data_IF_895871340827
#
_entry.id   IF_895871340827
#
_cell.length_a   1.000
_cell.length_b   1.000
_cell.length_c   1.000
_cell.angle_alpha   90.00
_cell.angle_beta   90.00
_cell.angle_gamma   90.00
#
_symmetry.space_group_name_H-M   'P 1'
#
loop_
_entity.id
_entity.type
_entity.pdbx_description
1 polymer ?
#
# COMPACT_ATOMS: atom_id res chain seq x y z
N UNK A 1 -10.68 -23.20 5.95
CA UNK A 1 -9.43 -23.45 7.55
C UNK A 1 -9.51 -21.95 7.88
N UNK A 2 -9.05 -21.95 8.95
CA UNK A 2 -8.37 -21.08 10.26
C UNK A 2 -7.63 -20.02 9.28
N UNK A 3 -6.41 -20.48 8.73
CA UNK A 3 -5.92 -19.40 7.48
C UNK A 3 -6.43 -18.95 6.16
N UNK A 4 -7.23 -19.76 5.78
CA UNK A 4 -8.59 -18.87 5.06
C UNK A 4 -8.90 -18.03 5.13
N UNK A 5 -9.76 -18.04 6.58
CA UNK A 5 -10.00 -16.38 7.12
C UNK A 5 -8.85 -15.16 7.55
N UNK A 6 -8.55 -15.60 8.04
CA UNK A 6 -7.09 -14.61 8.26
C UNK A 6 -6.52 -14.17 7.15
N UNK A 7 -6.61 -14.77 5.44
CA UNK A 7 -6.45 -14.37 4.44
C UNK A 7 -7.41 -13.53 4.33
N UNK A 8 -8.70 -14.22 4.29
CA UNK A 8 -9.61 -13.58 3.60
C UNK A 8 -9.73 -11.65 4.51
N UNK A 9 -9.58 -11.73 5.70
CA UNK A 9 -9.71 -10.10 6.63
C UNK A 9 -8.62 -9.62 5.98
N UNK A 10 -7.23 -9.64 5.83
CA UNK A 10 -6.69 -8.95 4.94
C UNK A 10 -6.37 -8.72 3.47
N UNK A 11 -7.39 -9.60 2.97
CA UNK A 11 -7.85 -8.52 1.59
C UNK A 11 -9.08 -7.69 1.95
N UNK A 12 -9.98 -8.29 3.20
CA UNK A 12 -11.02 -7.43 3.29
C UNK A 12 -10.42 -5.87 3.88
N UNK A 13 -9.22 -5.44 4.20
CA UNK A 13 -8.69 -4.82 5.02
C UNK A 13 -8.21 -3.75 3.91
N UNK A 14 -7.25 -4.59 2.86
CA UNK A 14 -7.35 -3.68 1.53
C UNK A 14 -8.25 -3.05 0.74
N UNK A 15 -9.17 -3.59 0.72
CA UNK A 15 -10.33 -3.34 -0.34
C UNK A 15 -11.25 -2.29 0.51
N UNK A 16 -11.14 -2.76 1.67
CA UNK A 16 -11.70 -1.14 2.64
C UNK A 16 -11.21 -0.10 2.91
N UNK A 17 -9.30 0.07 2.56
CA UNK A 17 -8.97 1.02 2.60
C UNK A 17 -9.01 1.80 1.41
N UNK A 18 -9.40 0.86 0.29
CA UNK A 18 -9.70 1.79 -0.91
C UNK A 18 -10.94 2.19 -0.79
N UNK A 19 -11.96 1.69 -0.59
CA UNK A 19 -13.20 2.32 0.27
C UNK A 19 -13.30 3.60 0.45
N UNK A 20 -12.25 3.76 1.86
CA UNK A 20 -12.24 5.13 2.75
C UNK A 20 -11.84 6.04 1.50
N UNK A 21 -10.67 5.46 0.82
CA UNK A 21 -10.08 6.86 0.12
C UNK A 21 -10.97 7.33 -0.55
N UNK A 22 -11.88 6.51 -1.14
CA UNK A 22 -12.90 7.29 -2.17
C UNK A 22 -14.12 7.83 -1.33
N UNK A 23 -14.56 7.44 0.01
CA UNK A 23 -15.22 8.15 0.40
C UNK A 23 -14.83 9.53 0.82
N UNK A 24 -13.93 9.66 1.51
CA UNK A 24 -12.90 10.46 1.30
C UNK A 24 -12.51 11.74 0.23
N UNK A 25 -13.11 11.36 -0.95
CA UNK A 25 -12.93 11.93 -1.93
C UNK A 25 -11.65 11.98 -2.13
N UNK A 26 -10.66 10.83 -1.39
CA UNK A 26 -8.91 11.23 -1.85
C UNK A 26 -8.38 10.51 -3.13
N UNK A 27 -9.69 9.69 -3.59
CA UNK A 27 -9.27 8.89 -4.67
C UNK A 27 -9.31 9.49 -6.01
N UNK A 28 -8.20 9.67 -6.96
CA UNK A 28 -7.82 9.49 -8.08
C UNK A 28 -8.48 10.27 -9.17
N UNK A 29 -8.92 11.48 -9.92
CA UNK A 29 -10.19 11.49 -11.02
C UNK A 29 -9.45 11.62 -12.32
N UNK A 30 -9.45 10.64 -13.49
CA UNK A 30 -9.18 11.09 -14.40
C UNK A 30 -9.18 12.06 -15.62
N UNK A 31 -10.13 12.58 -15.06
CA UNK A 31 -11.18 13.81 -15.63
C UNK A 31 -10.63 15.01 -15.30
N UNK A 32 -9.76 15.00 -14.06
CA UNK A 32 -9.57 15.95 -13.00
C UNK A 32 -7.48 16.45 -13.75
N UNK A 33 -7.38 15.22 -13.09
CA UNK A 33 -5.71 15.09 -12.94
C UNK A 33 -5.43 14.43 -14.75
N UNK A 34 -4.00 15.21 -14.55
CA UNK A 34 -3.37 14.53 -16.17
C UNK A 34 -3.03 13.26 -15.79
N UNK A 35 -1.96 12.76 -16.78
CA UNK A 35 -1.90 11.35 -16.66
C UNK A 35 -0.77 11.07 -15.72
N UNK A 36 0.19 11.73 -15.63
CA UNK A 36 1.14 11.59 -14.31
C UNK A 36 0.81 11.60 -13.11
N UNK A 37 0.26 12.76 -12.65
CA UNK A 37 -0.35 13.05 -11.52
C UNK A 37 -1.99 11.72 -11.27
N UNK A 38 -2.53 11.06 -11.77
CA UNK A 38 -3.56 10.49 -11.69
C UNK A 38 -2.32 8.80 -11.58
N UNK A 39 -1.78 8.68 -12.06
CA UNK A 39 -1.21 7.51 -12.15
C UNK A 39 -0.42 7.21 -10.23
N UNK A 40 0.44 8.54 -10.45
CA UNK A 40 1.07 8.69 -9.05
C UNK A 40 -0.17 8.74 -8.00
N UNK A 41 -1.25 9.35 -7.75
CA UNK A 41 -1.99 9.12 -6.91
C UNK A 41 -2.83 8.08 -7.08
N UNK A 42 -2.88 6.94 -8.12
CA UNK A 42 -3.47 5.77 -8.10
C UNK A 42 -2.38 4.80 -7.06
N UNK A 43 -1.31 4.88 -7.54
CA UNK A 43 0.26 4.39 -6.84
C UNK A 43 -0.22 3.82 -5.67
N UNK A 44 0.12 5.82 -4.94
CA UNK A 44 -0.25 5.69 -3.51
C UNK A 44 -1.21 5.48 -2.84
N UNK A 45 -2.65 5.33 -3.28
CA UNK A 45 -3.44 4.55 -2.74
C UNK A 45 -3.60 3.04 -2.57
N UNK A 46 -3.10 2.52 -3.65
CA UNK A 46 -2.46 1.04 -3.35
C UNK A 46 -1.68 0.84 -2.37
N UNK A 47 -0.61 1.58 -2.65
CA UNK A 47 0.53 1.53 -0.90
C UNK A 47 0.13 1.25 -0.05
N UNK A 48 -1.07 2.41 0.27
CA UNK A 48 -1.80 2.64 1.68
C UNK A 48 -2.68 1.75 1.91
N UNK A 49 -2.71 0.47 0.75
CA UNK A 49 -4.00 -0.37 1.31
C UNK A 49 -2.99 -1.39 1.51
N UNK A 50 -1.86 -2.00 0.43
CA UNK A 50 -1.37 -2.90 0.75
C UNK A 50 -0.31 -2.51 2.48
N UNK A 51 0.17 -1.28 2.60
CA UNK A 51 0.23 -1.36 4.03
C UNK A 51 -0.44 -0.83 5.24
N UNK A 52 -1.39 -1.45 4.99
CA UNK A 52 -2.89 -1.60 5.62
C UNK A 52 -2.88 -3.01 5.90
N UNK A 53 -2.84 -4.09 5.05
CA UNK A 53 -2.53 -5.39 4.73
C UNK A 53 -1.56 -5.99 5.50
N UNK A 54 -0.42 -5.45 5.43
CA UNK A 54 0.83 -5.51 6.30
C UNK A 54 0.68 -5.24 7.66
N UNK A 55 0.52 -4.28 7.95
CA UNK A 55 0.37 -3.77 9.89
C UNK A 55 -0.36 -4.47 10.18
N UNK A 56 -1.82 -4.85 9.59
CA UNK A 56 -2.71 -6.13 9.62
C UNK A 56 -2.29 -7.39 10.30
N UNK A 57 -0.98 -7.95 9.54
CA UNK A 57 -0.39 -8.75 9.37
C UNK A 57 0.47 -9.34 10.58
N UNK A 58 1.21 -7.36 10.82
CA UNK A 58 1.97 -8.17 11.78
C UNK A 58 1.26 -7.81 13.30
N UNK A 59 0.38 -7.07 13.34
CA UNK A 59 -0.88 -7.40 14.59
C UNK A 59 -1.25 -8.88 14.78
N UNK A 60 -1.22 -9.37 13.88
CA UNK A 60 -2.03 -11.17 13.80
C UNK A 60 -0.54 -11.89 14.31
N UNK A 61 0.30 -11.60 14.17
CA UNK A 61 1.71 -12.12 14.47
C UNK A 61 1.87 -11.84 16.27
N UNK A 62 1.76 -11.06 16.23
CA UNK A 62 1.85 -10.11 17.73
C UNK A 62 0.69 -10.94 18.77
N UNK A 63 -0.26 -10.88 18.17
CA UNK A 63 -1.16 -11.87 18.91
C UNK A 63 -1.23 -13.04 18.86
N UNK A 64 -0.20 -13.63 18.25
CA UNK A 64 -0.19 -15.33 18.55
C UNK A 64 -0.53 -16.10 17.10
N UNK A 65 -0.71 -15.45 16.20
CA UNK A 65 -1.73 -16.23 15.24
C UNK A 65 -0.45 -16.14 14.11
N UNK A 66 0.23 -17.63 13.75
CA UNK A 66 1.15 -18.34 12.58
C UNK A 66 0.72 -17.56 11.27
N UNK A 67 0.99 -16.72 10.92
CA UNK A 67 1.29 -15.86 9.39
C UNK A 67 2.19 -16.09 8.48
N UNK A 68 3.14 -16.91 8.77
CA UNK A 68 3.56 -17.38 7.39
C UNK A 68 3.42 -17.78 5.82
N UNK A 69 1.92 -17.96 6.07
CA UNK A 69 1.36 -18.79 4.89
C UNK A 69 0.49 -17.61 4.22
N UNK A 70 0.42 -16.06 5.19
CA UNK A 70 -0.78 -15.26 4.73
C UNK A 70 0.26 -13.90 4.81
N UNK A 71 1.50 -13.90 4.68
CA UNK A 71 2.28 -12.41 4.43
C UNK A 71 1.91 -12.04 3.22
N UNK A 72 1.34 -10.88 3.26
CA UNK A 72 0.89 -10.07 2.29
C UNK A 72 2.70 -10.04 1.20
N UNK A 73 2.63 -9.42 -0.19
CA UNK A 73 4.03 -8.89 -0.52
C UNK A 73 3.92 -8.04 -0.62
N UNK A 74 5.94 -7.68 -0.44
CA UNK A 74 6.48 -6.38 0.32
C UNK A 74 6.48 -6.38 1.97
N UNK A 75 6.00 -7.18 2.67
CA UNK A 75 6.19 -7.80 4.43
C UNK A 75 7.81 -7.63 4.71
N UNK A 76 8.53 -8.47 4.01
CA UNK A 76 9.82 -8.36 4.08
C UNK A 76 10.35 -7.07 4.14
N UNK A 77 10.19 -6.07 2.63
CA UNK A 77 10.82 -4.99 3.01
C UNK A 77 10.42 -3.86 3.40
N UNK A 78 9.09 -4.06 3.97
CA UNK A 78 8.38 -2.62 5.25
C UNK A 78 9.02 -3.38 6.44
N UNK A 79 9.04 -4.28 6.82
CA UNK A 79 9.64 -4.82 7.76
C UNK A 79 10.91 -4.65 8.06
N UNK A 80 11.96 -4.48 7.13
CA UNK A 80 13.25 -3.90 7.24
C UNK A 80 13.15 -2.74 7.56
N UNK A 81 12.95 -1.96 6.35
CA UNK A 81 12.74 -0.27 6.48
C UNK A 81 12.60 -0.03 7.71
N UNK A 82 10.91 -0.43 8.14
CA UNK A 82 10.60 0.07 9.41
C UNK A 82 11.51 -0.17 10.89
N UNK A 83 12.29 -1.46 10.86
CA UNK A 83 13.03 -2.03 12.19
C UNK A 83 14.08 -1.11 12.25
N UNK A 84 15.18 -0.94 11.06
CA UNK A 84 15.98 -0.19 10.54
C UNK A 84 16.12 1.51 11.19
N UNK A 85 14.66 2.30 10.39
CA UNK A 85 14.77 3.55 10.61
C UNK A 85 14.18 3.88 12.00
N UNK A 86 13.23 2.70 12.97
CA UNK A 86 13.00 2.97 14.33
C UNK A 86 13.98 2.80 15.04
N UNK A 87 14.99 1.84 14.94
CA UNK A 87 16.68 1.64 16.00
C UNK A 87 17.45 2.77 15.34
N UNK A 88 17.77 3.05 14.40
CA UNK A 88 18.42 5.00 14.02
C UNK A 88 18.18 5.77 15.05
N UNK A 89 16.55 6.51 15.13
CA UNK A 89 15.77 7.31 15.95
C UNK A 89 16.13 7.13 17.12
N UNK A 90 16.16 5.65 17.45
CA UNK A 90 16.16 5.31 18.63
C UNK A 90 17.48 5.59 19.48
N UNK A 91 18.68 5.31 18.58
CA UNK A 91 19.88 5.27 18.88
C UNK A 91 20.50 6.96 18.78
N UNK A 92 20.12 7.61 17.76
CA UNK A 92 20.39 9.29 17.45
C UNK A 92 19.84 10.06 18.31
N UNK A 93 18.34 10.23 19.09
CA UNK A 93 17.86 10.58 19.43
C UNK A 93 17.25 10.58 20.53
N UNK A 94 18.10 10.43 21.93
CA UNK A 94 17.58 9.81 23.25
C UNK A 94 16.10 11.00 23.47
N UNK A 95 15.46 9.97 24.04
CA UNK A 95 13.89 11.07 24.44
C UNK A 95 13.18 10.99 23.68
N UNK A 96 12.99 10.47 22.70
CA UNK A 96 11.69 10.45 21.50
C UNK A 96 10.68 9.30 22.21
N UNK A 97 9.51 10.05 22.10
CA UNK A 97 8.05 8.74 22.40
C UNK A 97 8.54 7.59 21.36
N UNK A 98 7.21 6.61 21.80
CA UNK A 98 7.63 5.38 21.44
C UNK A 98 6.61 5.64 20.07
N UNK A 99 5.25 6.50 20.59
CA UNK A 99 4.54 6.80 19.24
C UNK A 99 5.45 7.63 17.95
N UNK A 100 6.50 8.30 18.27
CA UNK A 100 7.41 8.85 17.53
C UNK A 100 7.90 8.14 16.85
N UNK A 101 9.11 7.39 17.81
CA UNK A 101 9.34 6.12 17.04
C UNK A 101 8.94 5.33 16.45
N UNK A 102 7.55 5.18 16.15
CA UNK A 102 6.75 4.20 15.37
C UNK A 102 6.38 4.67 14.04
N UNK A 103 5.99 6.14 14.59
CA UNK A 103 5.50 6.82 13.18
C UNK A 103 6.73 7.18 12.44
N UNK A 104 7.86 7.06 12.43
CA UNK A 104 9.34 7.13 11.78
C UNK A 104 9.63 5.53 11.14
N UNK A 105 9.39 4.96 12.05
CA UNK A 105 9.27 3.84 11.22
C UNK A 105 8.22 3.33 10.33
N UNK A 106 7.14 3.40 10.62
CA UNK A 106 5.89 3.93 9.12
C UNK A 106 5.98 4.17 8.17
N UNK A 107 7.01 5.19 7.90
CA UNK A 107 6.63 6.52 6.93
C UNK A 107 8.18 5.63 6.14
N UNK A 108 9.31 5.44 6.73
CA UNK A 108 10.16 4.30 6.51
C UNK A 108 9.74 2.86 5.45
N UNK A 109 8.74 2.13 6.50
CA UNK A 109 8.19 0.86 5.82
C UNK A 109 7.40 1.34 4.66
N UNK A 110 6.21 2.12 5.11
CA UNK A 110 5.37 2.94 3.57
C UNK A 110 6.89 3.32 2.51
N UNK A 111 7.83 4.08 2.42
CA UNK A 111 8.31 4.45 1.50
C UNK A 111 9.14 3.51 1.29
N UNK A 112 9.22 2.00 1.50
CA UNK A 112 9.99 0.89 0.74
C UNK A 112 8.70 0.12 0.36
N UNK A 113 8.32 0.23 0.20
CA UNK A 113 6.83 -0.44 -0.03
C UNK A 113 6.33 0.53 -1.26
N UNK A 114 6.46 2.04 -1.30
CA UNK A 114 5.94 2.37 -2.10
C UNK A 114 7.46 2.40 -3.52
N UNK A 115 8.70 2.46 -2.95
CA UNK A 115 9.57 2.64 -4.23
C UNK A 115 9.73 1.33 -4.77
N UNK A 116 9.37 -0.11 -3.74
CA UNK A 116 8.89 -1.62 -4.54
C UNK A 116 7.89 -1.41 -5.85
N UNK A 117 6.91 -0.69 -5.33
CA UNK A 117 5.81 -0.32 -6.78
C UNK A 117 6.32 0.27 -7.71
N UNK A 118 6.93 1.45 -7.58
CA UNK A 118 7.64 1.85 -8.56
C UNK A 118 8.74 0.88 -9.31
N UNK A 119 9.42 0.58 -9.23
CA UNK A 119 10.35 -0.76 -9.44
C UNK A 119 9.68 -1.86 -9.64
N UNK A 120 8.26 -1.65 -10.27
CA UNK A 120 7.84 -2.81 -11.21
C UNK A 120 7.92 -4.17 -10.21
N UNK A 121 8.43 -4.27 -8.85
CA UNK A 121 8.64 -5.32 -8.21
C UNK A 121 7.40 -6.40 -7.56
N UNK A 122 6.38 -5.63 -8.10
CA UNK A 122 4.58 -5.92 -7.49
C UNK A 122 3.77 -6.22 -8.42
N UNK A 123 3.31 -7.35 -9.62
CA UNK A 123 2.27 -6.76 -10.42
C UNK A 123 1.27 -6.73 -10.18
N UNK A 124 0.42 -6.50 -11.25
CA UNK A 124 -1.30 -6.11 -10.35
C UNK A 124 -1.75 -8.51 -10.83
N UNK A 125 -2.50 -8.31 -9.94
CA UNK A 125 -3.18 -10.03 -9.81
C UNK A 125 -4.07 -10.15 -10.94
N UNK A 126 -4.93 -9.05 -11.79
CA UNK A 126 -5.59 -9.29 -12.68
C UNK A 126 -4.84 -9.78 -14.32
N UNK A 127 -4.00 -8.77 -14.61
CA UNK A 127 -3.45 -8.46 -15.71
C UNK A 127 -2.27 -8.73 -15.49
N UNK A 128 -0.81 -9.08 -14.36
CA UNK A 128 0.05 -9.12 -14.96
C UNK A 128 1.22 -8.04 -15.18
N UNK A 129 0.75 -6.74 -15.42
CA UNK A 129 1.44 -5.31 -15.54
C UNK A 129 1.31 -4.99 -14.17
N UNK A 130 2.72 -4.11 -14.29
CA UNK A 130 2.64 -3.03 -13.19
C UNK A 130 2.26 -1.65 -13.39
N UNK A 131 1.62 -2.09 -11.83
CA UNK A 131 0.77 -0.43 -11.18
C UNK A 131 0.79 0.90 -12.24
N UNK A 132 2.36 1.30 -12.28
CA UNK A 132 2.47 1.77 -13.43
C UNK A 132 1.65 2.21 -14.77
N UNK A 133 1.94 1.00 -15.66
CA UNK A 133 1.09 0.34 -16.73
C UNK A 133 0.07 0.53 -16.74
N UNK A 134 -0.90 -0.55 -15.95
CA UNK A 134 -2.10 -0.48 -15.45
C UNK A 134 -2.57 0.40 -15.36
N UNK A 135 -2.28 1.79 -14.39
CA UNK A 135 -3.52 3.17 -14.04
C UNK A 135 -3.36 3.97 -15.26
N UNK A 136 -1.62 3.74 -15.72
CA UNK A 136 -1.58 4.58 -17.12
C UNK A 136 -2.88 4.34 -18.48
N UNK A 137 -2.77 2.56 -18.54
CA UNK A 137 -3.55 2.44 -19.76
C UNK A 137 -5.21 2.95 -18.69
N UNK A 138 -5.57 2.78 -17.46
CA UNK A 138 -6.80 3.14 -17.10
C UNK A 138 -7.25 4.76 -17.66
N UNK A 139 -5.88 5.58 -16.99
CA UNK A 139 -6.08 6.79 -17.58
C UNK A 139 -6.66 6.98 -18.76
N UNK A 140 -5.83 6.18 -19.76
CA UNK A 140 -5.80 6.57 -21.35
C UNK A 140 -7.52 6.08 -21.84
N UNK A 141 -8.01 4.84 -21.36
CA UNK A 141 -9.22 4.87 -21.52
C UNK A 141 -10.55 5.68 -21.06
N UNK A 142 -10.22 6.14 -19.96
CA UNK A 142 -11.56 6.52 -19.25
C UNK A 142 -11.46 8.35 -20.29
N UNK A 143 -10.51 8.54 -20.60
CA UNK A 143 -10.06 9.68 -21.18
C UNK A 143 -10.57 9.60 -22.54
N UNK A 144 -10.02 8.53 -23.56
CA UNK A 144 -11.05 8.40 -24.69
C UNK A 144 -12.57 8.26 -24.56
N UNK A 145 -13.21 7.58 -23.63
CA UNK A 145 -14.87 7.35 -23.35
C UNK A 145 -15.04 8.93 -22.81
N UNK A 146 -14.71 10.17 -22.28
CA UNK A 146 -15.25 10.82 -21.67
C UNK A 146 -15.17 11.82 -23.20
N UNK A 147 -14.39 11.69 -24.14
CA UNK A 147 -14.05 12.58 -25.41
C UNK A 147 -15.27 12.28 -26.63
N UNK A 148 -16.25 11.10 -26.45
CA UNK A 148 -16.86 10.53 -27.25
C UNK A 148 -17.86 9.95 -26.78
N UNK A 149 -18.61 10.82 -25.95
CA UNK A 149 -20.00 10.29 -25.17
C UNK A 149 -21.07 9.79 -26.40
N UNK A 150 -21.40 8.64 -26.31
CA UNK A 150 -22.23 8.04 -27.31
C UNK A 150 -23.63 8.58 -26.72
#
# INVERSE_FOLDING_TARGET
SRLGRFSAALVLIHEVTHARSFHERATAEATILNRQAYVRQRMEEEVDAMVASIEATIELYEAGVEVRNIRPSLYYPYRQAYGSAFRAAKFDYCGLSDATLQRIGRTAGRSAVLGAVLDGQVLTSITGQTYMEYYGSLWDSKREHASNPT
#
